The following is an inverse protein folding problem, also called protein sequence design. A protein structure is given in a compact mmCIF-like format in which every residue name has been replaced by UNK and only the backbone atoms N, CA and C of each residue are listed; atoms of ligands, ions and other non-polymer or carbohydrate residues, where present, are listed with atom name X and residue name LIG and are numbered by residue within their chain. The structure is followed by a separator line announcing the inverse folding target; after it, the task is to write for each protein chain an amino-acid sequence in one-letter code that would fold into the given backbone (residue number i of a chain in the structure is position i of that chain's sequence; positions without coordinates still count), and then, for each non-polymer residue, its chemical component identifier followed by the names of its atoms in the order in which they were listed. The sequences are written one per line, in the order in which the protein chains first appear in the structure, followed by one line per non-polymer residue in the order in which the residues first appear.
data_IF_906242505879
#
_entry.id   IF_906242505879
#
_cell.length_a   1.000
_cell.length_b   1.000
_cell.length_c   1.000
_cell.angle_alpha   90.00
_cell.angle_beta   90.00
_cell.angle_gamma   90.00
#
_symmetry.space_group_name_H-M   'P 1'
#
loop_
_entity.id
_entity.type
_entity.pdbx_description
1 polymer ?
#
# COMPACT_ATOMS: atom_id res chain seq x y z
N UNK A 1 16.49 12.39 -10.50
CA UNK A 1 15.49 11.54 -11.51
C UNK A 1 14.30 12.29 -10.30
N UNK A 2 13.56 12.85 -11.18
CA UNK A 2 12.15 13.71 -9.88
C UNK A 2 10.99 12.67 -9.88
N UNK A 3 11.28 11.23 -8.79
CA UNK A 3 10.50 10.35 -8.56
C UNK A 3 8.93 11.06 -8.40
N UNK A 4 7.85 10.93 -8.49
CA UNK A 4 6.76 10.98 -8.40
C UNK A 4 6.35 11.14 -6.65
N UNK A 5 6.04 12.23 -5.53
CA UNK A 5 6.23 12.57 -4.33
C UNK A 5 4.69 11.95 -3.84
N UNK A 6 4.98 11.67 -2.97
CA UNK A 6 3.75 10.91 -2.00
C UNK A 6 2.64 11.16 -1.90
N UNK A 7 2.33 12.97 -1.85
CA UNK A 7 1.64 13.94 -2.45
C UNK A 7 0.66 13.16 -3.83
N UNK A 8 1.43 13.91 -4.63
CA UNK A 8 0.99 13.44 -6.26
C UNK A 8 0.57 12.16 -6.42
N UNK A 9 1.16 10.87 -5.90
CA UNK A 9 0.44 9.72 -5.84
C UNK A 9 -1.01 9.98 -4.65
N UNK A 10 -0.88 10.05 -3.57
CA UNK A 10 -1.97 10.50 -3.58
C UNK A 10 -3.37 11.45 -4.34
N UNK A 11 -3.35 12.30 -4.65
CA UNK A 11 -3.94 13.25 -5.63
C UNK A 11 -4.15 12.28 -6.60
N UNK A 12 -3.41 11.47 -7.70
CA UNK A 12 -4.23 10.51 -8.43
C UNK A 12 -4.87 9.54 -8.21
N UNK A 13 -4.60 9.03 -6.94
CA UNK A 13 -5.62 7.84 -6.56
C UNK A 13 -6.72 8.44 -5.78
N UNK A 14 -6.96 9.74 -5.77
CA UNK A 14 -8.35 10.62 -5.37
C UNK A 14 -8.84 10.85 -6.52
N UNK A 15 -8.05 11.36 -7.46
CA UNK A 15 -8.77 11.88 -9.12
C UNK A 15 -9.37 10.77 -9.41
N UNK A 16 -9.03 8.87 -8.99
CA UNK A 16 -9.88 8.40 -9.66
C UNK A 16 -10.81 7.35 -8.98
N UNK A 17 -11.35 7.94 -7.83
CA UNK A 17 -12.27 7.85 -7.27
C UNK A 17 -13.42 7.99 -7.80
N UNK A 18 -14.71 7.48 -7.62
CA UNK A 18 -16.17 8.03 -7.42
C UNK A 18 -16.22 9.17 -6.74
N UNK A 19 -17.01 9.89 -7.08
CA UNK A 19 -17.49 11.48 -6.28
C UNK A 19 -18.38 10.73 -4.95
N UNK A 20 -18.93 9.57 -5.05
CA UNK A 20 -19.61 9.40 -3.77
C UNK A 20 -18.88 8.72 -3.02
N UNK A 21 -17.80 8.77 -3.04
CA UNK A 21 -16.79 7.97 -2.09
C UNK A 21 -17.04 8.60 -0.20
N UNK A 22 -16.94 8.19 0.20
CA UNK A 22 -17.16 8.21 1.47
C UNK A 22 -15.24 8.34 2.37
N UNK A 23 -15.60 9.18 3.29
CA UNK A 23 -13.98 9.15 4.05
C UNK A 23 -13.35 8.22 4.72
N UNK A 24 -14.24 7.50 4.59
CA UNK A 24 -13.60 6.12 5.88
C UNK A 24 -12.83 5.25 4.70
N UNK A 25 -13.83 5.19 3.53
CA UNK A 25 -13.08 4.37 2.25
C UNK A 25 -12.14 4.90 1.18
N UNK A 26 -12.26 6.07 1.37
CA UNK A 26 -10.98 6.99 0.97
C UNK A 26 -9.61 6.60 1.67
N UNK A 27 -9.69 6.77 3.47
CA UNK A 27 -8.67 6.68 4.16
C UNK A 27 -8.28 5.30 3.65
N UNK A 28 -9.23 4.18 3.77
CA UNK A 28 -8.69 2.46 3.54
C UNK A 28 -8.37 2.61 2.74
N UNK A 29 -8.66 3.09 0.86
CA UNK A 29 -7.86 2.80 0.07
C UNK A 29 -6.00 3.47 0.00
N UNK A 30 -6.12 4.79 0.84
CA UNK A 30 -4.83 5.37 0.87
C UNK A 30 -3.84 4.55 1.60
N UNK A 31 -4.47 3.67 2.99
CA UNK A 31 -3.78 3.01 3.79
C UNK A 31 -3.46 1.38 2.78
N UNK A 32 -4.31 1.18 1.93
CA UNK A 32 -4.11 -0.05 1.06
C UNK A 32 -2.81 0.35 0.37
N UNK A 33 -2.98 1.24 -0.29
CA UNK A 33 -1.61 1.69 -1.34
C UNK A 33 -0.38 2.26 -0.43
N UNK A 34 0.03 2.75 0.64
CA UNK A 34 0.61 2.77 1.40
C UNK A 34 1.33 1.25 1.61
N UNK A 35 0.44 0.36 1.91
CA UNK A 35 0.60 -1.01 2.61
C UNK A 35 1.58 -2.36 1.19
N UNK A 36 1.22 -1.66 0.59
CA UNK A 36 1.60 -1.94 -1.02
C UNK A 36 3.20 -1.56 -1.81
N UNK A 37 3.18 0.09 -1.45
CA UNK A 37 4.28 0.40 -1.65
C UNK A 37 5.46 0.07 -0.35
N UNK A 38 5.33 -0.35 1.46
CA UNK A 38 5.80 -0.96 1.99
C UNK A 38 6.11 -2.00 1.19
N UNK A 39 5.70 -3.35 1.21
CA UNK A 39 5.69 -4.76 0.47
C UNK A 39 6.71 -4.32 -0.18
N UNK A 40 6.58 -3.57 -1.55
CA UNK A 40 7.88 -3.21 -2.53
C UNK A 40 8.64 -2.94 -2.30
N UNK A 41 8.90 -2.13 -1.76
CA UNK A 41 10.26 -1.67 -0.52
C UNK A 41 10.77 -2.80 0.37
N UNK A 42 9.96 -3.77 1.13
CA UNK A 42 10.29 -4.82 1.64
C UNK A 42 11.29 -6.03 1.12
N UNK A 43 10.26 -6.12 0.02
CA UNK A 43 11.18 -7.00 -1.34
C UNK A 43 12.42 -6.75 -2.17
N UNK A 44 12.46 -5.32 -1.98
CA UNK A 44 13.46 -4.61 -2.63
C UNK A 44 14.44 -4.50 -1.79
N UNK A 45 14.37 -4.27 -0.31
CA UNK A 45 15.28 -5.20 0.82
C UNK A 45 15.59 -6.16 0.96
N UNK A 46 15.32 -6.99 0.29
CA UNK A 46 15.16 -8.83 1.17
C UNK A 46 15.01 -9.14 2.45
N UNK A 47 13.87 -8.06 2.64
CA UNK A 47 13.00 -8.51 3.61
C UNK A 47 11.82 -9.16 3.36
N UNK A 48 12.04 -10.14 3.11
CA UNK A 48 10.67 -11.66 2.72
C UNK A 48 11.32 -13.06 3.24
N UNK A 49 9.91 -13.54 3.77
CA UNK A 49 10.10 -15.07 4.21
C UNK A 49 9.29 -15.69 3.22
N UNK A 50 9.89 -17.18 3.57
CA UNK A 50 9.31 -18.00 2.85
C UNK A 50 7.93 -18.36 3.50
N UNK A 51 7.13 -19.05 2.10
CA UNK A 51 5.45 -19.36 2.72
C UNK A 51 5.31 -20.13 3.67
N UNK A 52 6.21 -21.05 4.43
CA UNK A 52 5.80 -21.82 5.38
C UNK A 52 5.82 -20.76 6.29
N UNK A 53 7.52 -20.16 6.65
CA UNK A 53 7.60 -19.42 7.74
C UNK A 53 6.07 -18.37 7.85
N UNK A 54 5.98 -17.69 7.25
CA UNK A 54 4.24 -16.43 6.90
C UNK A 54 3.59 -17.51 7.88
N UNK A 55 3.29 -18.55 6.99
CA UNK A 55 2.48 -19.86 7.66
C UNK A 55 2.09 -20.00 9.32
N UNK A 56 3.11 -20.16 9.75
CA UNK A 56 3.52 -20.45 10.91
C UNK A 56 3.57 -19.13 11.86
N UNK A 57 3.81 -17.77 11.14
CA UNK A 57 3.63 -16.51 11.86
C UNK A 57 1.58 -16.30 11.95
N UNK A 58 0.55 -16.79 11.02
CA UNK A 58 -0.67 -16.62 11.25
C UNK A 58 -1.65 -17.36 11.90
N UNK A 59 -0.11 -18.43 12.54
CA UNK A 59 -1.33 -19.07 13.49
C UNK A 59 -1.76 -18.92 15.36
N UNK A 60 -0.13 -18.13 15.18
CA UNK A 60 -0.77 -17.17 16.73
C UNK A 60 -1.99 -16.51 17.02
#
# INVERSE_FOLDING_TARGET
MTGTTAKQKILKALEEMPQDVSFPEIMEHLYFLYKIEQGLKQVADGDIISHAKAKAQMKK
#
